data_IF_103945120097
#
_entry.id   IF_103945120097
#
_cell.length_a   1.000
_cell.length_b   1.000
_cell.length_c   1.000
_cell.angle_alpha   90.00
_cell.angle_beta   90.00
_cell.angle_gamma   90.00
#
_symmetry.space_group_name_H-M   'P 1'
#
loop_
_entity.id
_entity.type
_entity.pdbx_description
1 polymer ?
#
# COMPACT_ATOMS: atom_id res chain seq x y z
N UNK A 1 59.47 -66.91 -34.85
CA UNK A 1 59.69 -65.75 -34.15
C UNK A 1 57.87 -65.46 -34.29
N UNK A 2 57.34 -65.20 -32.96
CA UNK A 2 55.92 -64.96 -33.22
C UNK A 2 55.55 -63.51 -33.38
N UNK A 3 54.88 -63.52 -34.16
CA UNK A 3 54.53 -61.69 -34.32
C UNK A 3 53.41 -60.85 -32.67
N UNK A 4 53.65 -60.36 -32.00
CA UNK A 4 52.85 -59.77 -31.03
C UNK A 4 51.89 -58.96 -31.46
N UNK A 5 50.36 -59.41 -31.30
CA UNK A 5 49.30 -58.43 -32.16
C UNK A 5 49.24 -57.26 -31.64
N UNK A 6 49.61 -55.77 -31.47
CA UNK A 6 49.52 -54.83 -30.49
C UNK A 6 47.82 -54.67 -31.01
N UNK A 7 46.54 -54.96 -30.03
CA UNK A 7 45.44 -54.91 -29.68
C UNK A 7 45.48 -53.21 -29.26
N UNK A 8 44.92 -52.36 -30.87
CA UNK A 8 44.67 -51.22 -30.47
C UNK A 8 43.71 -50.94 -29.76
N UNK A 9 43.01 -50.22 -28.66
CA UNK A 9 42.28 -50.12 -27.68
C UNK A 9 41.31 -49.65 -28.21
N UNK A 10 40.17 -49.70 -28.44
CA UNK A 10 39.10 -49.01 -29.09
C UNK A 10 38.98 -47.61 -28.76
N UNK A 11 38.77 -46.71 -29.31
CA UNK A 11 38.49 -45.27 -28.73
C UNK A 11 37.47 -44.95 -28.18
N UNK A 12 37.60 -44.05 -27.04
CA UNK A 12 36.74 -43.87 -26.27
C UNK A 12 35.70 -42.61 -26.79
N UNK A 13 35.60 -42.46 -27.94
CA UNK A 13 34.23 -41.86 -28.57
C UNK A 13 32.65 -41.68 -28.28
N UNK A 14 32.16 -42.94 -27.68
CA UNK A 14 30.88 -42.62 -27.38
C UNK A 14 30.96 -41.96 -25.75
N UNK A 15 31.77 -41.75 -24.83
CA UNK A 15 32.13 -41.23 -23.68
C UNK A 15 31.97 -39.49 -24.17
N UNK A 16 32.11 -39.03 -25.11
CA UNK A 16 32.25 -37.86 -25.78
C UNK A 16 31.08 -37.67 -25.86
N UNK A 17 30.60 -38.52 -27.06
CA UNK A 17 28.90 -38.12 -27.34
C UNK A 17 28.00 -38.52 -26.21
N UNK A 18 27.97 -39.09 -25.41
CA UNK A 18 27.47 -39.29 -24.08
C UNK A 18 27.52 -38.18 -23.40
N UNK A 19 28.72 -37.24 -23.14
CA UNK A 19 29.37 -36.39 -22.38
C UNK A 19 28.20 -35.18 -22.85
N UNK A 20 28.23 -35.18 -24.62
CA UNK A 20 27.74 -34.10 -24.85
C UNK A 20 26.36 -33.86 -25.23
N UNK A 21 25.59 -35.11 -25.00
CA UNK A 21 24.16 -35.50 -25.02
C UNK A 21 24.27 -34.84 -23.63
N UNK A 22 24.63 -35.26 -22.56
CA UNK A 22 24.09 -34.82 -20.64
C UNK A 22 24.25 -33.37 -20.81
N UNK A 23 25.03 -32.78 -21.42
CA UNK A 23 25.57 -30.91 -21.07
C UNK A 23 24.02 -30.32 -21.96
N UNK A 24 23.87 -31.31 -23.08
CA UNK A 24 22.44 -30.57 -23.96
C UNK A 24 21.24 -30.83 -23.12
N UNK A 25 21.15 -31.66 -22.63
CA UNK A 25 19.84 -31.81 -21.91
C UNK A 25 19.58 -31.24 -20.43
N UNK A 26 20.82 -31.24 -19.99
CA UNK A 26 21.28 -29.61 -18.44
C UNK A 26 21.00 -28.11 -19.28
N UNK A 27 20.96 -28.15 -20.24
CA UNK A 27 20.86 -26.63 -20.24
C UNK A 27 19.60 -26.64 -21.08
N UNK A 28 19.18 -27.64 -22.08
CA UNK A 28 17.43 -27.24 -22.43
C UNK A 28 16.51 -27.61 -21.21
N UNK A 29 16.97 -28.63 -19.83
CA UNK A 29 16.29 -28.09 -18.89
C UNK A 29 16.38 -26.87 -17.99
N UNK A 30 17.39 -26.20 -18.21
CA UNK A 30 17.82 -24.82 -17.29
C UNK A 30 16.93 -24.02 -17.72
N UNK A 31 16.97 -23.64 -19.27
CA UNK A 31 16.21 -22.57 -20.23
C UNK A 31 14.73 -22.44 -19.76
N UNK A 32 14.25 -23.96 -19.90
CA UNK A 32 12.39 -24.14 -19.44
C UNK A 32 12.36 -23.55 -18.18
N UNK A 33 13.36 -23.74 -16.78
CA UNK A 33 12.56 -23.26 -15.48
C UNK A 33 12.88 -21.33 -15.52
N UNK A 34 13.65 -21.13 -16.23
CA UNK A 34 13.45 -19.18 -16.29
C UNK A 34 12.36 -18.81 -16.34
N UNK A 35 11.85 -18.96 -16.98
CA UNK A 35 10.36 -18.48 -17.31
C UNK A 35 9.59 -18.71 -16.63
N UNK A 36 9.50 -19.35 -15.36
CA UNK A 36 8.52 -19.33 -14.68
C UNK A 36 8.64 -18.21 -13.37
N UNK A 37 10.09 -17.73 -13.28
CA UNK A 37 10.19 -16.94 -12.17
C UNK A 37 9.22 -15.61 -12.29
N UNK A 38 9.66 -15.14 -13.58
CA UNK A 38 8.62 -13.47 -13.86
C UNK A 38 7.18 -13.63 -13.26
N UNK A 39 6.32 -14.72 -13.29
CA UNK A 39 4.93 -14.53 -13.53
C UNK A 39 4.87 -15.10 -11.74
N UNK A 40 5.86 -15.80 -11.21
CA UNK A 40 5.90 -15.86 -9.51
C UNK A 40 6.20 -14.27 -9.08
N UNK A 41 6.98 -13.63 -10.08
CA UNK A 41 7.45 -12.09 -9.74
C UNK A 41 6.34 -11.09 -9.15
N UNK A 42 5.79 -11.12 -10.30
CA UNK A 42 4.37 -10.55 -10.74
C UNK A 42 3.25 -10.73 -9.94
N UNK A 43 3.32 -12.14 -9.49
CA UNK A 43 2.29 -12.07 -8.32
C UNK A 43 2.79 -11.67 -6.93
N UNK A 44 3.92 -12.12 -6.77
CA UNK A 44 4.27 -11.43 -5.67
C UNK A 44 4.09 -9.88 -5.52
N UNK A 45 4.45 -8.88 -6.56
CA UNK A 45 4.14 -7.75 -6.78
C UNK A 45 2.79 -7.26 -6.55
N UNK A 46 2.15 -8.13 -6.98
CA UNK A 46 0.67 -7.53 -6.71
C UNK A 46 -0.02 -8.04 -5.60
N UNK A 47 0.92 -8.87 -4.77
CA UNK A 47 -0.35 -9.44 -3.67
C UNK A 47 0.12 -8.09 -2.79
N UNK A 48 1.53 -7.62 -2.54
CA UNK A 48 2.01 -6.49 -1.97
C UNK A 48 1.48 -5.17 -2.59
N UNK A 49 0.90 -5.06 -3.99
CA UNK A 49 0.38 -3.86 -4.21
C UNK A 49 -1.09 -3.97 -3.44
N UNK A 50 -1.23 -4.49 -3.41
CA UNK A 50 -3.14 -4.74 -2.35
C UNK A 50 -2.55 -4.52 -1.07
N UNK A 51 -1.68 -5.00 -0.45
CA UNK A 51 -1.75 -4.74 0.97
C UNK A 51 -0.74 -3.65 1.37
N UNK A 52 -0.10 -2.55 0.47
CA UNK A 52 0.16 -1.37 0.61
C UNK A 52 -1.23 -1.07 0.13
N UNK A 53 -1.98 -0.59 -0.63
CA UNK A 53 -2.85 -0.38 -1.12
C UNK A 53 -4.14 -0.24 -0.22
N UNK A 54 -3.86 -1.22 0.72
CA UNK A 54 -4.63 -1.40 2.26
C UNK A 54 -4.40 -0.25 3.25
N UNK A 55 -3.29 -0.26 2.88
CA UNK A 55 -2.16 0.20 4.42
C UNK A 55 -2.39 1.98 3.79
N UNK A 56 -3.10 2.44 2.83
CA UNK A 56 -3.02 3.92 2.02
C UNK A 56 -4.70 3.98 2.45
N UNK A 57 -5.42 2.96 1.91
CA UNK A 57 -6.59 3.20 2.33
C UNK A 57 -7.09 3.58 4.05
N UNK A 58 -6.07 2.66 4.88
CA UNK A 58 -6.72 2.82 6.60
C UNK A 58 -5.89 3.88 6.88
N UNK A 59 -4.87 4.60 6.22
CA UNK A 59 -4.33 5.98 6.69
C UNK A 59 -5.16 7.40 6.45
N UNK A 60 -6.11 7.08 4.73
CA UNK A 60 -6.70 7.87 4.21
C UNK A 60 -7.62 8.02 5.57
N UNK A 61 -8.55 6.94 5.53
CA UNK A 61 -9.97 6.62 6.58
C UNK A 61 -9.12 7.35 7.91
N UNK A 62 -7.40 6.83 8.79
CA UNK A 62 -7.42 7.39 10.21
C UNK A 62 -7.33 8.68 10.09
N UNK A 63 -7.07 9.76 8.77
CA UNK A 63 -7.05 10.78 8.43
C UNK A 63 -8.17 11.43 8.68
N UNK A 64 -9.18 11.18 8.29
CA UNK A 64 -10.37 11.84 8.13
C UNK A 64 -11.34 11.56 9.39
N UNK A 65 -10.96 10.45 10.26
CA UNK A 65 -11.38 10.38 11.60
C UNK A 65 -10.82 10.73 12.53
N UNK A 66 -10.04 11.42 12.15
CA UNK A 66 -8.95 12.26 13.16
C UNK A 66 -9.11 14.15 13.17
N UNK A 67 -9.95 14.21 11.76
CA UNK A 67 -10.27 15.59 11.06
C UNK A 67 -11.63 16.55 12.15
N UNK A 68 -11.08 17.45 12.74
CA UNK A 68 -12.31 17.65 13.44
C UNK A 68 -13.60 18.86 12.67
N UNK A 69 -14.28 19.15 13.18
CA UNK A 69 -15.76 19.16 12.56
C UNK A 69 -15.09 20.45 12.12
N UNK A 70 -15.80 20.60 10.07
CA UNK A 70 -15.35 22.22 9.48
C UNK A 70 -14.45 21.85 9.10
N UNK A 71 -13.02 20.82 9.16
CA UNK A 71 -12.04 20.89 8.39
C UNK A 71 -12.04 20.14 6.81
N UNK A 72 -11.38 19.76 6.18
CA UNK A 72 -11.73 18.82 5.14
C UNK A 72 -10.66 17.31 5.71
N UNK A 73 -11.94 16.92 5.88
CA UNK A 73 -11.70 15.11 5.56
C UNK A 73 -11.14 14.58 4.83
N UNK A 74 -9.80 14.86 4.13
CA UNK A 74 -9.20 14.42 2.91
C UNK A 74 -8.16 15.51 2.94
N UNK A 75 -6.75 14.67 3.00
CA UNK A 75 -5.08 15.18 2.88
C UNK A 75 -5.53 15.90 1.42
N UNK A 76 -4.51 16.53 1.40
CA UNK A 76 -4.29 17.61 -0.16
C UNK A 76 -2.71 17.10 -0.72
N UNK A 77 -2.61 16.37 0.09
CA UNK A 77 -0.73 15.42 0.09
C UNK A 77 -0.61 14.54 0.52
N UNK A 78 0.21 13.09 -0.48
CA UNK A 78 0.37 12.18 0.48
C UNK A 78 1.12 13.03 1.75
N UNK A 79 1.64 13.59 2.36
CA UNK A 79 3.16 14.23 3.33
C UNK A 79 1.97 14.05 4.33
N UNK A 80 0.54 14.85 3.84
CA UNK A 80 -0.32 15.02 5.04
C UNK A 80 -0.53 13.46 6.19
N UNK A 81 -0.46 12.31 5.26
CA UNK A 81 -0.72 10.97 5.73
C UNK A 81 1.05 10.84 6.61
N UNK A 82 2.04 11.49 6.28
CA UNK A 82 2.89 11.07 7.13
C UNK A 82 3.21 11.85 8.45
N UNK A 83 2.62 13.08 8.40
CA UNK A 83 2.63 14.28 9.47
C UNK A 83 1.41 15.66 8.95
N UNK A 84 0.27 15.01 9.89
CA UNK A 84 -0.50 15.84 9.99
C UNK A 84 -0.07 17.67 10.41
N UNK A 85 -0.60 17.87 9.58
CA UNK A 85 -0.24 19.53 9.93
C UNK A 85 -1.02 20.43 11.14
N UNK A 86 -2.66 19.62 11.29
CA UNK A 86 -3.08 20.22 12.09
C UNK A 86 -3.23 20.46 13.39
N UNK A 87 -2.01 19.26 14.02
CA UNK A 87 -1.86 19.23 15.02
C UNK A 87 -0.36 19.85 15.47
N UNK A 88 -0.17 19.97 16.21
CA UNK A 88 1.25 20.95 16.78
C UNK A 88 1.82 19.68 16.88
N UNK A 89 1.87 18.22 17.70
CA UNK A 89 2.08 16.67 18.09
C UNK A 89 2.20 16.53 16.89
N UNK A 90 3.13 15.55 17.11
CA UNK A 90 3.65 14.94 14.97
C UNK A 90 2.40 13.75 15.20
N UNK A 91 1.53 14.01 14.68
CA UNK A 91 0.48 12.83 14.32
C UNK A 91 0.54 12.25 12.92
N UNK A 92 1.13 10.64 12.81
CA UNK A 92 1.50 10.34 11.34
C UNK A 92 -0.05 8.85 11.10
N UNK A 93 -0.39 8.79 9.84
CA UNK A 93 -1.44 8.05 9.31
C UNK A 93 -0.48 6.62 8.82
N UNK A 94 0.29 7.16 7.98
CA UNK A 94 1.03 6.46 7.39
C UNK A 94 2.55 6.54 7.99
N UNK A 95 3.39 5.14 7.68
CA UNK A 95 4.72 5.13 8.12
C UNK A 95 5.79 5.71 7.49
N UNK A 96 5.49 5.76 5.81
CA UNK A 96 6.45 6.31 4.93
C UNK A 96 5.47 5.97 3.74
N UNK A 97 5.81 6.57 2.67
CA UNK A 97 5.34 6.61 1.34
C UNK A 97 5.96 5.40 0.82
N UNK A 98 5.12 4.11 0.36
CA UNK A 98 5.79 3.35 0.02
C UNK A 98 5.89 3.20 -1.68
N UNK A 99 6.84 2.43 -1.96
CA UNK A 99 7.21 2.52 -3.27
C UNK A 99 5.83 1.28 -3.91
N UNK A 100 5.58 1.83 -5.67
CA UNK A 100 4.64 0.77 -5.88
C UNK A 100 5.20 -0.23 -6.63
N UNK A 101 4.74 -1.37 -5.94
CA UNK A 101 5.77 -2.76 -6.13
C UNK A 101 5.70 -3.04 -7.99
N UNK A 102 4.53 -2.56 -8.68
CA UNK A 102 4.61 -2.85 -10.30
C UNK A 102 5.90 -2.02 -10.88
N UNK A 103 5.95 -1.10 -10.49
CA UNK A 103 7.15 0.49 -11.09
C UNK A 103 8.54 0.15 -9.87
N UNK A 104 8.28 -0.07 -8.90
CA UNK A 104 9.66 0.19 -8.19
C UNK A 104 10.08 1.10 -7.70
N UNK A 105 8.99 2.49 -7.95
CA UNK A 105 8.85 3.90 -7.06
C UNK A 105 7.89 4.39 -6.54
N UNK A 106 8.07 5.18 -5.69
CA UNK A 106 7.28 5.54 -4.90
C UNK A 106 6.56 6.66 -5.65
N UNK A 107 5.98 6.24 -7.29
CA UNK A 107 5.30 7.49 -8.24
C UNK A 107 3.58 7.12 -7.90
N UNK A 108 2.64 6.79 -7.32
CA UNK A 108 1.84 7.21 -7.04
C UNK A 108 1.04 7.73 -7.77
N UNK A 109 0.09 7.42 -8.58
CA UNK A 109 -1.20 8.41 -8.96
C UNK A 109 -2.33 8.65 -7.98
N UNK A 110 -2.63 10.22 -8.21
CA UNK A 110 -3.51 10.30 -7.17
C UNK A 110 -4.65 10.68 -7.59
N UNK A 111 -5.70 9.97 -6.93
CA UNK A 111 -7.72 10.47 -7.43
C UNK A 111 -7.76 11.76 -6.44
N UNK A 112 -8.17 12.41 -7.47
CA UNK A 112 -8.50 14.00 -6.80
C UNK A 112 -10.26 13.51 -6.71
N UNK A 113 -10.56 14.57 -5.29
CA UNK A 113 -12.12 14.71 -5.22
C UNK A 113 -12.48 15.20 -6.46
N UNK A 114 -13.75 15.70 -6.42
CA UNK A 114 -14.58 16.19 -7.67
C UNK A 114 -14.46 18.25 -7.12
N UNK A 115 -13.84 18.12 -6.27
CA UNK A 115 -12.81 19.68 -5.96
C UNK A 115 -11.76 20.01 -6.47
N UNK A 116 -11.25 18.97 -7.06
CA UNK A 116 -9.79 19.15 -6.90
C UNK A 116 -8.95 19.10 -6.32
N UNK A 117 -8.93 19.23 -5.05
CA UNK A 117 -7.75 19.94 -4.06
C UNK A 117 -7.35 18.64 -3.23
N UNK A 118 -8.43 17.94 -2.59
CA UNK A 118 -8.13 16.61 -2.12
C UNK A 118 -8.01 15.91 -2.66
N UNK A 119 -7.09 14.25 -1.78
CA UNK A 119 -7.12 13.00 -2.79
C UNK A 119 -7.81 12.39 -1.35
N UNK A 120 -8.53 11.49 -2.70
CA UNK A 120 -10.10 10.38 -2.44
C UNK A 120 -9.05 9.07 -2.26
N UNK A 121 -7.97 8.64 -2.59
CA UNK A 121 -7.64 7.62 -3.35
C UNK A 121 -6.16 7.99 -4.34
N UNK A 122 -5.71 6.62 -4.44
CA UNK A 122 -4.43 6.38 -4.90
C UNK A 122 -4.43 5.73 -5.86
N UNK A 123 -3.88 4.99 -7.44
CA UNK A 123 -3.65 3.56 -8.05
C UNK A 123 -1.79 4.02 -8.30
N UNK A 124 -1.71 2.70 -9.07
CA UNK A 124 -0.65 2.15 -9.21
C UNK A 124 -0.33 3.25 -10.68
N UNK A 125 0.76 3.27 -11.14
CA UNK A 125 1.08 4.13 -12.41
C UNK A 125 1.00 2.89 -13.62
N UNK A 126 1.22 1.95 -13.08
CA UNK A 126 1.68 1.04 -13.82
C UNK A 126 0.47 0.18 -14.98
N UNK A 127 0.18 0.61 -16.27
CA UNK A 127 -0.16 -0.31 -17.33
C UNK A 127 -0.48 -1.82 -17.78
N UNK A 128 -0.07 -2.05 -16.46
CA UNK A 128 0.15 -4.21 -16.56
C UNK A 128 -1.10 -4.61 -16.51
N UNK A 129 -1.17 -5.35 -16.85
CA UNK A 129 -2.50 -6.58 -16.67
C UNK A 129 -2.73 -7.28 -15.25
N UNK A 130 -3.94 -6.99 -14.59
CA UNK A 130 -3.67 -7.85 -13.08
C UNK A 130 -3.53 -9.49 -13.54
N UNK A 131 -3.21 -10.28 -12.92
CA UNK A 131 -3.20 -11.77 -12.40
C UNK A 131 -4.76 -11.92 -12.04
N UNK A 132 -5.01 -11.28 -11.02
CA UNK A 132 -6.12 -11.24 -9.89
C UNK A 132 -7.54 -10.80 -10.79
N UNK A 133 -8.09 -11.65 -11.12
CA UNK A 133 -9.33 -10.77 -12.03
C UNK A 133 -10.45 -11.11 -10.91
N UNK A 134 -10.53 -11.71 -10.09
CA UNK A 134 -11.69 -11.97 -8.91
C UNK A 134 -11.38 -11.90 -7.47
N UNK A 135 -12.22 -12.39 -6.87
CA UNK A 135 -12.46 -12.88 -5.25
C UNK A 135 -11.36 -11.50 -4.30
N UNK A 136 -11.46 -10.42 -4.59
CA UNK A 136 -10.69 -9.77 -3.69
C UNK A 136 -12.02 -9.40 -2.74
N UNK A 137 -10.49 -9.17 -1.22
CA UNK A 137 -11.15 -8.61 -0.64
C UNK A 137 -12.60 -7.51 -0.47
N UNK A 138 -13.41 -7.33 1.09
CA UNK A 138 -14.62 -6.77 1.10
C UNK A 138 -13.72 -4.78 0.85
N UNK A 139 -12.20 -4.69 1.67
CA UNK A 139 -11.76 -3.28 1.59
C UNK A 139 -11.44 -3.03 -0.51
N UNK A 140 -11.88 -4.05 -1.42
CA UNK A 140 -10.93 -3.44 -2.47
C UNK A 140 -12.16 -4.23 -3.82
N UNK A 141 -13.58 -3.52 -3.25
CA UNK A 141 -14.76 -3.72 -4.37
C UNK A 141 -14.38 -2.78 -5.49
N UNK A 142 -15.09 -3.58 -6.54
CA UNK A 142 -14.98 -2.91 -7.94
C UNK A 142 -13.37 -3.18 -8.80
N UNK A 143 -12.67 -3.84 -8.29
CA UNK A 143 -11.46 -3.96 -8.70
C UNK A 143 -11.56 -5.27 -9.94
N UNK A 144 -12.90 -5.93 -9.42
CA UNK A 144 -12.64 -7.59 -9.85
C UNK A 144 -12.93 -6.91 -11.81
N UNK A 145 -12.64 -8.00 -12.46
CA UNK A 145 -12.47 -7.53 -14.01
C UNK A 145 -11.82 -6.36 -15.25
N UNK A 146 -10.97 -5.60 -14.11
CA UNK A 146 -10.76 -4.46 -14.38
C UNK A 146 -9.39 -5.01 -15.30
N UNK A 147 -8.67 -4.29 -15.91
CA UNK A 147 -7.73 -4.78 -17.02
C UNK A 147 -6.17 -4.20 -17.06
N UNK A 148 -6.11 -3.38 -16.16
CA UNK A 148 -5.04 -2.37 -15.72
C UNK A 148 -4.81 -2.37 -14.54
N UNK A 149 -3.55 -2.28 -13.36
CA UNK A 149 -3.34 -1.85 -12.26
C UNK A 149 -3.77 0.13 -12.25
N UNK A 150 -3.63 0.65 -13.50
CA UNK A 150 -4.50 1.49 -13.06
C UNK A 150 -5.81 2.42 -12.96
N UNK A 151 -6.72 1.06 -13.24
CA UNK A 151 -8.23 0.54 -12.72
C UNK A 151 -8.15 0.27 -10.93
N UNK A 152 -7.12 -0.10 -10.40
CA UNK A 152 -6.83 -0.48 -9.10
C UNK A 152 -7.17 0.75 -8.04
N UNK A 153 -8.20 1.61 -8.22
CA UNK A 153 -7.77 2.87 -6.84
C UNK A 153 -8.40 2.83 -5.91
N UNK A 154 -7.41 2.35 -5.08
CA UNK A 154 -7.80 2.44 -3.54
C UNK A 154 -8.53 3.96 -2.89
N UNK A 155 -9.26 3.83 -2.75
CA UNK A 155 -9.85 5.18 -2.03
C UNK A 155 -10.23 4.51 -0.71
N UNK A 156 -10.68 5.45 0.10
CA UNK A 156 -10.83 5.49 1.63
C UNK A 156 -12.35 5.27 1.47
N UNK A 157 -12.86 3.86 2.23
CA UNK A 157 -14.25 3.42 2.14
C UNK A 157 -14.61 3.85 3.58
N UNK A 158 -15.45 4.80 4.19
CA UNK A 158 -16.22 4.94 5.42
C UNK A 158 -17.04 3.43 5.60
N UNK A 159 -17.36 2.93 6.44
CA UNK A 159 -18.38 2.12 6.61
C UNK A 159 -19.52 2.64 6.41
N UNK A 160 -20.61 2.58 5.23
CA UNK A 160 -21.70 2.86 5.38
C UNK A 160 -22.37 2.64 6.95
N UNK A 161 -22.31 3.77 7.59
CA UNK A 161 -23.63 3.76 8.43
C UNK A 161 -24.91 3.57 7.96
N UNK A 162 -25.59 2.39 8.17
CA UNK A 162 -26.78 1.90 7.43
C UNK A 162 -27.84 2.69 7.77
N UNK A 163 -28.04 3.74 6.38
CA UNK A 163 -28.95 4.58 6.19
C UNK A 163 -30.55 3.11 6.32
N UNK A 164 -30.83 4.01 6.95
CA UNK A 164 -32.18 3.06 7.39
C UNK A 164 -33.16 2.71 6.37
N UNK A 165 -33.12 1.60 6.10
CA UNK A 165 -34.34 1.27 5.28
C UNK A 165 -35.37 2.18 4.95
N UNK A 166 -35.23 2.07 3.90
CA UNK A 166 -37.18 2.44 3.23
C UNK A 166 -37.01 2.13 1.90
N UNK A 167 -37.79 0.77 2.18
CA UNK A 167 -38.11 0.17 0.41
C UNK A 167 -39.69 1.13 0.32
N UNK A 168 -38.82 1.68 -1.08
CA UNK A 168 -40.07 2.76 -1.58
C UNK A 168 -41.41 1.81 -2.60
N UNK A 169 -42.42 1.36 -1.62
CA UNK A 169 -43.18 0.10 -1.85
C UNK A 169 -44.08 1.08 -2.93
N UNK A 170 -43.96 0.83 -4.25
CA UNK A 170 -44.96 1.84 -5.08
C UNK A 170 -45.54 1.08 -5.68
N UNK A 171 -46.40 0.35 -4.68
CA UNK A 171 -47.76 -0.30 -5.92
C UNK A 171 -49.23 0.39 -5.76
N UNK A 172 -49.26 1.08 -6.73
CA UNK A 172 -50.67 1.83 -6.81
C UNK A 172 -51.50 1.26 -8.12
N UNK A 173 -52.15 0.45 -7.71
CA UNK A 173 -53.02 -0.55 -8.70
C UNK A 173 -54.21 -0.77 -8.31
N UNK A 174 -55.49 -0.27 -8.11
CA UNK A 174 -56.77 -0.61 -8.17
C UNK A 174 -57.22 -2.09 -6.83
N UNK A 175 -58.17 -0.78 -6.11
CA UNK A 175 -59.89 -1.63 -5.96
C UNK A 175 -60.17 -2.74 -5.63
N UNK A 176 -60.46 -2.52 -4.52
CA UNK A 176 -61.89 -3.15 -3.89
C UNK A 176 -62.66 -3.80 -2.78
N UNK A 177 -63.91 -2.58 -2.48
CA UNK A 177 -64.87 -3.37 -1.58
C UNK A 177 -64.02 -2.92 0.06
N UNK A 178 -65.52 -2.32 0.68
CA UNK A 178 -66.37 -2.28 1.64
C UNK A 178 -65.66 -2.92 3.22
N UNK A 179 -66.35 -2.33 4.18
CA UNK A 179 -66.69 -2.38 6.10
C UNK A 179 -67.31 -3.04 6.01
N UNK A 180 -67.29 -3.49 7.64
CA UNK A 180 -68.25 -3.53 8.34
C UNK A 180 -67.82 -3.30 10.00
N UNK A 181 -68.36 -2.33 10.25
CA UNK A 181 -69.03 -2.58 11.71
C UNK A 181 -68.33 -2.77 13.06
N UNK A 182 -68.13 -1.87 13.89
CA UNK A 182 -68.59 -1.34 15.10
C UNK A 182 -68.21 -2.09 16.52
N UNK A 183 -68.30 -1.47 17.53
CA UNK A 183 -67.83 -2.06 18.65
C UNK A 183 -66.63 -0.84 19.60
N UNK A 184 -67.49 -0.09 19.82
CA UNK A 184 -67.46 0.54 21.70
C UNK A 184 -66.08 0.46 22.54
N UNK A 185 -65.69 1.86 22.72
CA UNK A 185 -65.98 2.41 24.05
C UNK A 185 -64.70 3.69 24.33
N UNK A 186 -64.89 4.15 25.46
CA UNK A 186 -64.66 5.74 25.52
C UNK A 186 -63.62 5.14 27.23
N UNK A 187 -63.12 6.54 27.73
CA UNK A 187 -61.53 6.34 28.32
C UNK A 187 -61.64 6.23 29.92
N UNK A 188 -60.99 6.90 30.69
CA UNK A 188 -60.51 7.33 31.92
C UNK A 188 -60.14 5.99 32.40
N UNK A 189 -59.18 5.91 33.81
CA UNK A 189 -58.14 6.51 34.72
C UNK A 189 -57.25 6.07 35.20
N UNK A 190 -55.98 6.61 35.81
CA UNK A 190 -54.75 5.84 36.25
C UNK A 190 -54.68 5.30 37.64
N UNK A 191 -53.55 5.43 38.04
CA UNK A 191 -51.93 5.70 38.00
C UNK A 191 -51.20 4.05 38.27
N UNK A 192 -50.07 4.67 37.61
CA UNK A 192 -48.94 3.63 37.82
C UNK A 192 -48.46 3.26 39.33
N UNK A 193 -47.81 2.05 39.10
CA UNK A 193 -46.39 1.59 39.77
C UNK A 193 -45.51 1.27 39.77
N UNK A 194 -44.42 2.26 40.60
CA UNK A 194 -42.86 1.89 40.18
C UNK A 194 -42.21 0.58 41.13
N UNK A 195 -41.81 -0.05 39.97
CA UNK A 195 -40.58 -0.66 40.00
C UNK A 195 -39.53 -0.77 39.13
N UNK A 196 -38.55 -0.45 40.32
CA UNK A 196 -37.26 -0.78 39.63
C UNK A 196 -36.27 -1.86 39.68
N UNK A 197 -35.98 -2.48 39.05
CA UNK A 197 -35.22 -3.51 39.26
C UNK A 197 -33.55 -2.83 39.40
N UNK A 198 -33.21 -2.55 40.57
CA UNK A 198 -31.44 -2.43 40.47
C UNK A 198 -31.01 -3.61 40.75
N UNK A 199 -30.13 -4.22 39.77
CA UNK A 199 -29.28 -5.51 39.97
C UNK A 199 -28.19 -4.97 39.01
N UNK A 200 -27.37 -5.13 39.49
CA UNK A 200 -25.36 -4.93 38.80
C UNK A 200 -25.21 -6.11 38.49
N UNK A 201 -24.80 -7.17 37.57
CA UNK A 201 -23.88 -8.13 37.39
C UNK A 201 -22.70 -7.85 37.82
N UNK A 202 -22.12 -7.59 38.99
CA UNK A 202 -20.66 -7.93 39.46
C UNK A 202 -20.23 -9.23 39.47
N UNK A 203 -19.32 -8.94 38.53
CA UNK A 203 -19.24 -10.80 38.01
C UNK A 203 -17.28 -10.87 38.02
N UNK A 204 -16.28 -11.00 39.04
CA UNK A 204 -15.24 -11.01 39.28
C UNK A 204 -14.91 -12.35 38.57
N UNK A 205 -13.71 -12.09 37.93
CA UNK A 205 -12.75 -13.09 37.23
C UNK A 205 -11.51 -13.05 36.38
N UNK A 206 -10.46 -13.41 36.30
CA UNK A 206 -9.50 -13.51 37.23
C UNK A 206 -8.19 -13.32 36.33
N UNK A 207 -7.02 -13.08 37.43
CA UNK A 207 -5.78 -13.72 37.05
C UNK A 207 -4.58 -12.93 35.88
N UNK A 208 -3.68 -11.95 36.35
CA UNK A 208 -2.74 -11.55 35.26
C UNK A 208 -1.50 -12.89 35.39
N UNK A 209 -0.94 -13.38 34.23
CA UNK A 209 0.16 -14.31 34.30
C UNK A 209 1.25 -13.26 34.62
N UNK A 210 2.17 -13.07 35.57
CA UNK A 210 3.00 -12.33 35.64
C UNK A 210 4.14 -13.37 35.36
N UNK A 211 4.63 -13.34 34.22
CA UNK A 211 5.89 -14.15 33.37
C UNK A 211 6.99 -13.38 33.63
N UNK A 212 7.90 -13.95 34.46
CA UNK A 212 9.28 -13.76 34.79
C UNK A 212 10.43 -13.70 33.33
N UNK A 213 11.19 -12.84 33.12
CA UNK A 213 12.30 -12.85 32.14
C UNK A 213 13.38 -14.38 32.76
N UNK A 214 13.61 -15.15 31.54
CA UNK A 214 14.72 -16.17 31.49
C UNK A 214 16.09 -15.79 31.02
N UNK A 215 17.04 -15.13 31.81
CA UNK A 215 17.98 -14.65 31.46
C UNK A 215 19.12 -15.28 30.04
N UNK A 216 20.34 -14.84 29.78
CA UNK A 216 20.87 -15.05 29.19
C UNK A 216 21.94 -16.58 29.27
N UNK A 217 22.14 -17.35 28.39
CA UNK A 217 23.38 -18.32 28.96
C UNK A 217 24.03 -18.21 28.18
N UNK A 218 25.56 -17.76 28.11
CA UNK A 218 27.11 -17.32 27.65
C UNK A 218 27.34 -18.92 26.74
N UNK A 219 27.72 -18.74 25.76
CA UNK A 219 28.92 -19.44 25.23
C UNK A 219 28.95 -20.87 25.04
N UNK A 220 29.33 -20.84 23.76
CA UNK A 220 30.51 -21.98 23.37
C UNK A 220 31.04 -22.07 21.76
N UNK A 221 32.14 -21.41 21.42
CA UNK A 221 33.14 -22.52 20.19
C UNK A 221 32.25 -23.26 19.35
N UNK A 222 32.07 -22.43 18.03
CA UNK A 222 32.67 -23.32 16.86
C UNK A 222 32.77 -22.15 15.91
N UNK A 223 34.62 -22.17 15.15
CA UNK A 223 35.08 -23.02 14.62
C UNK A 223 35.85 -22.72 13.13
N UNK A 224 35.99 -21.33 12.72
CA UNK A 224 36.39 -20.87 11.34
C UNK A 224 37.67 -21.90 11.13
N UNK A 225 37.61 -22.73 9.46
CA UNK A 225 39.24 -22.75 8.95
C UNK A 225 38.71 -21.71 7.51
N UNK A 226 40.08 -21.35 7.12
CA UNK A 226 40.53 -20.66 6.03
C UNK A 226 40.41 -19.07 5.99
N UNK A 227 41.52 -18.16 6.13
CA UNK A 227 43.10 -18.43 5.41
C UNK A 227 43.52 -17.53 4.06
N UNK A 228 43.60 -16.34 3.98
CA UNK A 228 44.84 -15.70 3.60
C UNK A 228 44.72 -14.20 3.80
N UNK A 229 45.61 -13.54 4.39
CA UNK A 229 47.04 -13.34 3.35
C UNK A 229 47.46 -12.26 3.32
N UNK A 230 48.12 -11.26 3.55
CA UNK A 230 48.97 -10.34 3.97
C UNK A 230 49.11 -9.28 3.13
N UNK A 231 49.50 -7.92 3.79
CA UNK A 231 49.30 -6.85 2.85
C UNK A 231 49.40 -5.46 4.20
N UNK A 232 50.46 -5.44 5.02
CA UNK A 232 50.86 -4.10 5.07
C UNK A 232 51.09 -2.85 4.53
N UNK A 233 50.94 -1.51 4.50
CA UNK A 233 51.73 -0.79 4.22
C UNK A 233 51.31 1.02 4.52
N UNK A 234 51.23 1.19 5.82
CA UNK A 234 51.65 2.66 5.81
C UNK A 234 52.74 3.49 5.58
N UNK A 235 52.91 4.63 5.03
CA UNK A 235 52.98 5.85 5.93
C UNK A 235 52.12 6.74 5.66
N UNK A 236 52.17 8.38 6.27
CA UNK A 236 52.44 8.64 7.05
C UNK A 236 52.78 10.15 6.72
N UNK A 237 51.78 10.82 7.73
CA UNK A 237 51.99 12.66 7.63
C UNK A 237 52.04 12.98 6.34
N UNK A 238 51.41 14.59 6.49
CA UNK A 238 51.25 16.32 6.63
C UNK A 238 50.26 16.84 6.72
N UNK A 239 50.11 17.77 7.91
CA UNK A 239 49.08 19.13 7.90
C UNK A 239 49.47 20.00 6.73
N UNK A 240 48.85 21.12 6.80
CA UNK A 240 47.52 22.05 6.25
C UNK A 240 48.78 23.16 5.85
N UNK A 241 47.99 23.69 4.47
CA UNK A 241 47.78 25.10 4.31
C UNK A 241 46.88 25.71 3.34
N UNK A 242 46.30 26.54 3.81
CA UNK A 242 46.74 28.15 3.76
C UNK A 242 46.27 28.98 2.94
N UNK A 243 45.86 30.35 2.95
CA UNK A 243 45.37 31.50 2.46
C UNK A 243 45.02 31.45 1.10
N UNK A 244 43.22 32.29 0.80
CA UNK A 244 42.75 33.74 1.01
C UNK A 244 42.66 34.05 -0.11
N UNK A 245 42.08 34.98 -0.79
CA UNK A 245 42.21 36.18 -2.14
C UNK A 245 40.72 35.95 -2.78
N UNK A 246 39.53 36.23 -2.45
CA UNK A 246 39.38 38.30 -2.80
C UNK A 246 39.19 37.94 -4.82
N UNK A 247 37.91 38.36 -4.49
CA UNK A 247 37.93 39.93 -5.67
C UNK A 247 36.11 39.64 -5.85
N UNK A 248 35.33 40.53 -5.52
CA UNK A 248 34.49 41.13 -6.76
C UNK A 248 34.77 42.16 -7.21
N UNK A 249 34.38 43.17 -8.04
CA UNK A 249 33.17 44.06 -8.55
C UNK A 249 32.28 44.24 -9.12
N UNK A 250 31.23 44.83 -9.09
CA UNK A 250 29.83 45.43 -9.66
C UNK A 250 29.92 45.77 -10.94
N UNK A 251 28.81 45.62 -10.82
CA UNK A 251 27.81 46.58 -12.49
C UNK A 251 26.30 45.97 -12.12
N UNK A 252 24.95 46.89 -12.35
CA UNK A 252 25.20 47.95 -12.23
C UNK A 252 23.99 48.13 -13.23
N UNK A 253 22.61 48.96 -12.73
CA UNK A 253 21.46 49.88 -13.56
C UNK A 253 20.65 49.45 -13.79
N UNK A 254 19.61 49.82 -13.22
CA UNK A 254 17.56 49.29 -13.28
C UNK A 254 17.26 50.69 -14.07
N UNK A 255 16.12 51.40 -14.02
CA UNK A 255 14.80 50.64 -14.24
C UNK A 255 14.13 51.40 -15.45
N UNK A 256 12.87 50.62 -15.86
CA UNK A 256 11.47 51.12 -16.16
C UNK A 256 10.49 50.39 -16.61
N UNK A 257 9.10 51.62 -15.69
CA UNK A 257 8.05 51.64 -16.14
C UNK A 257 7.20 50.95 -16.84
N UNK A 258 5.96 50.08 -16.08
CA UNK A 258 4.64 51.15 -15.93
C UNK A 258 3.50 50.33 -16.82
N UNK A 259 2.04 50.67 -16.31
CA UNK A 259 1.52 49.27 -16.97
C UNK A 259 0.19 49.91 -17.79
N UNK A 260 -0.45 49.02 -18.34
CA UNK A 260 -1.72 49.09 -19.56
C UNK A 260 -2.73 48.45 -19.28
N UNK A 261 -3.53 48.80 -18.80
CA UNK A 261 -4.90 48.49 -18.58
C UNK A 261 -5.22 48.70 -19.99
N UNK A 262 -6.13 47.28 -20.35
CA UNK A 262 -7.38 47.41 -21.35
C UNK A 262 -8.55 46.26 -21.07
N UNK A 263 -9.39 46.80 -20.78
CA UNK A 263 -10.88 46.49 -20.80
C UNK A 263 -11.50 46.65 -22.19
N UNK A 264 -12.18 45.97 -22.63
CA UNK A 264 -13.40 46.40 -23.82
C UNK A 264 -14.98 46.10 -23.29
N UNK A 265 -15.51 46.63 -22.44
CA UNK A 265 -16.98 46.85 -22.91
C UNK A 265 -17.85 46.06 -23.89
N UNK A 266 -18.72 44.97 -23.04
CA UNK A 266 -19.45 44.57 -24.03
C UNK A 266 -20.84 45.04 -23.92
N UNK A 267 -21.36 45.80 -24.56
CA UNK A 267 -22.91 46.40 -24.30
C UNK A 267 -24.10 45.84 -25.10
N UNK A 268 -25.05 45.67 -24.29
CA UNK A 268 -26.42 45.27 -25.29
C UNK A 268 -26.97 46.06 -26.19
N UNK A 269 -28.06 45.71 -26.91
CA UNK A 269 -28.79 45.54 -27.07
C UNK A 269 -29.37 43.78 -26.85
#
# INVERSE_FOLDING_TARGET
MRQARRRRGAQRGYTYLALMILISIIGITAAASAELGAIYQRRMAEKELLKVGETFQRALQSYASATPLGQPTQPRTLDELLRDPRYPNVVRHLRRIYDDPMTGKADWVLVKAPDGQTIVGIHSASQGRPIQIKQFPPAFQGFDNRKSYTDWVFIARYPALTQGQRPGDNTLNNGDSAGNTSGSNLPSNGPQPSGSPSGSPFGSSPGSPSGSQPGSPFGTSFGSPFGSSFGGNSPGGSAPNGSLFNSSPSNGSSPGNGPSNSSPSGQFP
#
